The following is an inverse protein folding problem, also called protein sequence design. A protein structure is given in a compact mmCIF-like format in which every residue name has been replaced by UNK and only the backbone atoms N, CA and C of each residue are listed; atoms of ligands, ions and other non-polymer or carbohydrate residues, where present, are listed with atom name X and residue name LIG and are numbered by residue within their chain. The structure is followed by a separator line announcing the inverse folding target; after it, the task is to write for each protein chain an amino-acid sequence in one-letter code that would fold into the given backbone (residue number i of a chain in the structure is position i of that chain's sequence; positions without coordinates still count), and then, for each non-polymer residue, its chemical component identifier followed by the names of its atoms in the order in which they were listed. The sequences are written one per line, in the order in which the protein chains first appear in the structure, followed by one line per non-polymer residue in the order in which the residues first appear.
data_IF_872147954671
#
_entry.id   IF_872147954671
#
_cell.length_a   1.000
_cell.length_b   1.000
_cell.length_c   1.000
_cell.angle_alpha   90.00
_cell.angle_beta   90.00
_cell.angle_gamma   90.00
#
_symmetry.space_group_name_H-M   'P 1'
#
loop_
_entity.id
_entity.type
_entity.pdbx_description
1 polymer ?
#
# COMPACT_ATOMS: atom_id res chain seq x y z
N UNK A 1 23.28 -0.13 6.87
CA UNK A 1 21.92 -1.46 6.42
C UNK A 1 21.94 -0.53 5.17
N UNK A 2 22.30 -1.35 3.82
CA UNK A 2 21.81 -0.57 2.41
C UNK A 2 20.32 -0.52 2.27
N UNK A 3 19.66 1.02 1.89
CA UNK A 3 18.57 1.17 1.48
C UNK A 3 17.30 -0.15 1.01
N UNK A 4 17.75 -0.88 0.34
CA UNK A 4 17.16 -1.69 -0.42
C UNK A 4 16.92 -2.93 0.22
N UNK A 5 17.96 -3.16 1.37
CA UNK A 5 17.84 -4.32 2.19
C UNK A 5 17.20 -3.93 3.60
N UNK A 6 16.55 -2.64 3.78
CA UNK A 6 16.15 -2.18 4.77
C UNK A 6 14.39 -1.88 4.36
N UNK A 7 14.23 -1.63 3.14
CA UNK A 7 12.60 -1.38 2.81
C UNK A 7 12.73 -2.93 2.29
N UNK A 8 13.61 -4.12 2.15
CA UNK A 8 13.17 -5.36 2.16
C UNK A 8 12.47 -6.18 3.49
N UNK A 9 13.27 -5.57 4.81
CA UNK A 9 12.76 -6.45 5.94
C UNK A 9 11.85 -5.17 6.29
N UNK A 10 11.36 -4.00 6.05
CA UNK A 10 10.00 -3.67 6.34
C UNK A 10 9.21 -4.39 5.32
N UNK A 11 9.12 -4.31 4.22
CA UNK A 11 8.07 -5.25 3.51
C UNK A 11 7.79 -6.57 3.94
N UNK A 12 8.58 -7.54 4.60
CA UNK A 12 8.34 -8.45 4.70
C UNK A 12 7.45 -8.21 6.55
N UNK A 13 7.31 -7.23 7.37
CA UNK A 13 6.76 -6.53 8.49
C UNK A 13 5.78 -6.29 7.85
N UNK A 14 5.51 -4.97 7.46
CA UNK A 14 4.37 -4.64 6.63
C UNK A 14 3.31 -5.29 5.59
N UNK A 15 3.84 -6.74 5.54
CA UNK A 15 3.03 -7.81 4.42
C UNK A 15 2.37 -8.59 5.53
N UNK A 16 2.61 -8.54 7.12
CA UNK A 16 1.80 -8.70 7.93
C UNK A 16 0.74 -8.45 8.38
N UNK A 17 -0.48 -9.29 9.53
CA UNK A 17 -1.47 -8.71 9.68
C UNK A 17 -1.09 -7.21 10.69
N UNK A 18 -1.98 -6.49 11.22
CA UNK A 18 -1.99 -5.75 12.42
C UNK A 18 -2.75 -6.18 13.57
N UNK A 19 -2.52 -5.83 14.72
CA UNK A 19 -2.74 -5.43 16.20
C UNK A 19 -3.61 -4.13 16.50
N UNK A 20 -4.77 -4.30 16.82
CA UNK A 20 -5.20 -3.21 17.70
C UNK A 20 -4.87 -2.81 18.91
N UNK A 21 -3.68 -1.65 19.15
CA UNK A 21 -3.27 -1.72 20.13
C UNK A 21 -4.23 -0.29 20.91
N UNK A 22 -4.34 -0.62 22.28
CA UNK A 22 -5.71 0.41 22.71
C UNK A 22 -4.79 2.04 23.47
N UNK A 23 -3.44 1.47 23.58
CA UNK A 23 -2.96 2.54 24.24
C UNK A 23 -2.15 3.45 23.10
N UNK A 24 -2.10 3.43 21.87
CA UNK A 24 -1.65 4.13 20.49
C UNK A 24 -2.82 4.68 20.07
N UNK A 25 -4.15 3.94 20.18
CA UNK A 25 -5.57 3.82 19.14
C UNK A 25 -5.49 3.80 17.79
N UNK A 26 -4.28 2.67 17.53
CA UNK A 26 -3.50 2.75 16.05
C UNK A 26 -3.14 0.91 16.45
N UNK A 27 -3.11 0.45 14.66
CA UNK A 27 -3.18 -0.09 14.15
C UNK A 27 -1.41 -0.91 14.23
N UNK A 28 -1.24 -1.83 14.94
CA UNK A 28 0.42 -2.30 14.95
C UNK A 28 0.97 -3.67 14.17
N UNK A 29 2.27 -3.45 13.35
CA UNK A 29 2.07 -4.43 12.72
C UNK A 29 2.69 -5.82 13.43
N UNK A 30 2.25 -6.74 13.10
CA UNK A 30 3.14 -8.19 13.84
C UNK A 30 4.31 -7.86 13.21
N UNK A 31 5.54 -7.76 14.16
CA UNK A 31 7.27 -8.25 14.11
C UNK A 31 7.17 -9.77 13.61
N UNK A 32 7.50 -10.33 12.66
CA UNK A 32 7.93 -11.93 11.98
C UNK A 32 9.06 -12.28 13.49
N UNK A 33 8.37 -13.45 13.86
CA UNK A 33 9.94 -14.41 14.75
C UNK A 33 11.19 -14.55 13.73
N UNK A 34 10.82 -14.85 12.71
CA UNK A 34 12.01 -14.98 11.60
C UNK A 34 12.71 -13.97 11.19
N UNK A 35 12.33 -12.31 11.82
CA UNK A 35 13.31 -11.35 11.85
C UNK A 35 14.18 -11.27 12.65
N UNK A 36 15.47 -11.84 12.36
CA UNK A 36 17.18 -11.52 13.59
C UNK A 36 16.53 -10.79 14.31
N UNK A 37 17.31 -10.92 15.73
CA UNK A 37 17.44 -9.62 16.39
C UNK A 37 18.37 -8.71 15.97
N UNK A 38 19.62 -9.18 15.26
CA UNK A 38 20.55 -8.34 14.10
C UNK A 38 19.83 -7.55 13.37
N UNK A 39 19.01 -7.45 12.64
CA UNK A 39 18.14 -7.03 11.61
C UNK A 39 17.13 -6.47 12.37
N UNK A 40 16.81 -5.99 13.43
CA UNK A 40 15.70 -5.35 14.22
C UNK A 40 16.65 -4.41 14.71
N UNK A 41 17.79 -4.53 15.52
CA UNK A 41 19.04 -3.39 15.86
C UNK A 41 19.45 -2.90 14.69
N UNK A 42 19.43 -3.13 13.36
CA UNK A 42 20.27 -2.30 11.88
C UNK A 42 19.23 -1.93 11.66
N UNK A 43 17.79 -1.72 11.82
CA UNK A 43 16.53 -0.89 11.00
C UNK A 43 16.54 -0.05 12.25
N UNK A 44 16.87 -0.50 13.52
CA UNK A 44 16.74 0.87 14.34
C UNK A 44 18.06 2.06 14.16
N UNK A 45 19.43 1.00 14.20
CA UNK A 45 19.87 2.04 13.78
C UNK A 45 20.06 2.92 12.72
N UNK A 46 19.31 2.54 11.51
CA UNK A 46 19.49 2.93 10.48
C UNK A 46 17.98 4.39 10.35
N UNK A 47 17.66 4.26 11.69
CA UNK A 47 16.30 5.39 11.99
C UNK A 47 14.71 4.75 11.65
N UNK A 48 14.63 3.51 11.37
CA UNK A 48 13.68 2.70 10.81
C UNK A 48 13.29 1.97 11.70
N UNK A 49 13.48 2.04 13.10
CA UNK A 49 12.69 0.79 13.84
C UNK A 49 11.40 0.78 13.74
N UNK A 50 10.53 -0.64 13.17
CA UNK A 50 9.54 -0.68 12.87
C UNK A 50 8.26 -0.54 13.95
N UNK A 51 6.95 -0.45 13.27
CA UNK A 51 5.85 0.20 14.67
C UNK A 51 6.43 1.60 15.22
N UNK A 52 7.34 2.59 14.90
CA UNK A 52 7.19 3.57 15.01
C UNK A 52 6.43 4.92 15.09
N UNK A 53 5.81 4.73 16.14
CA UNK A 53 4.15 5.54 16.24
C UNK A 53 4.88 6.91 17.04
N UNK A 54 4.21 8.47 16.07
CA UNK A 54 4.13 9.67 16.81
C UNK A 54 2.51 10.18 16.45
N UNK A 55 2.12 10.96 17.70
CA UNK A 55 0.99 11.74 17.50
C UNK A 55 1.60 13.07 17.21
N UNK A 56 0.91 13.46 15.74
CA UNK A 56 1.08 14.73 15.33
C UNK A 56 0.33 16.26 16.45
N UNK A 57 0.83 16.95 16.41
CA UNK A 57 0.16 18.57 16.78
C UNK A 57 -0.06 19.08 16.16
N UNK A 58 -1.25 20.00 15.37
CA UNK A 58 -1.64 20.62 14.50
C UNK A 58 -0.82 21.89 13.84
N UNK A 59 -0.35 22.64 15.06
CA UNK A 59 0.21 23.72 15.35
C UNK A 59 1.82 23.48 14.67
N UNK A 60 2.52 22.50 15.24
CA UNK A 60 3.73 22.40 15.14
C UNK A 60 4.33 21.52 13.58
N UNK A 61 3.43 20.78 13.60
CA UNK A 61 3.58 19.84 12.32
C UNK A 61 2.88 21.59 11.12
N UNK A 62 2.41 22.06 10.87
CA UNK A 62 1.99 23.17 9.95
C UNK A 62 3.40 24.13 10.05
N UNK A 63 3.82 25.06 11.28
CA UNK A 63 5.20 25.04 11.68
C UNK A 63 6.26 24.73 10.94
N UNK A 64 6.56 22.96 11.19
CA UNK A 64 7.73 22.26 10.72
C UNK A 64 7.49 22.06 9.04
N UNK A 65 6.27 21.83 8.75
CA UNK A 65 6.02 21.91 6.97
C UNK A 65 6.75 23.21 6.26
N UNK A 66 5.93 24.24 6.74
CA UNK A 66 6.59 25.35 6.57
C UNK A 66 8.04 25.72 6.41
N UNK A 67 8.87 25.17 7.68
CA UNK A 67 10.00 25.47 7.85
C UNK A 67 10.39 24.35 6.82
N UNK A 68 10.65 23.33 6.82
CA UNK A 68 11.12 22.24 6.07
C UNK A 68 10.71 22.70 4.44
N UNK A 69 9.91 22.92 3.97
CA UNK A 69 9.87 22.94 2.81
C UNK A 69 10.76 24.80 2.48
N UNK A 70 10.64 25.75 3.14
CA UNK A 70 11.53 26.47 2.66
C UNK A 70 12.48 26.77 2.43
N UNK A 71 13.44 25.51 2.74
CA UNK A 71 14.93 25.34 2.70
C UNK A 71 14.94 24.75 0.97
N UNK A 72 13.69 24.71 -0.10
CA UNK A 72 13.48 24.87 -1.33
C UNK A 72 13.33 25.35 -2.17
N UNK A 73 13.55 25.77 -3.50
CA UNK A 73 12.67 26.12 -4.96
C UNK A 73 11.83 25.48 -5.25
N UNK A 74 10.73 26.31 -5.79
CA UNK A 74 9.76 25.36 -6.96
C UNK A 74 10.61 24.75 -8.16
N UNK A 75 12.05 25.50 -8.37
CA UNK A 75 12.87 24.71 -9.36
C UNK A 75 13.32 23.50 -9.14
N UNK A 76 13.56 23.26 -7.47
CA UNK A 76 14.35 22.45 -6.58
C UNK A 76 13.38 21.00 -6.96
N UNK A 77 12.48 21.38 -6.41
CA UNK A 77 11.12 20.19 -6.63
C UNK A 77 10.84 20.15 -7.69
N UNK A 78 11.02 20.68 -8.45
CA UNK A 78 10.39 19.98 -10.03
C UNK A 78 11.59 19.10 -10.50
N UNK A 79 12.61 19.57 -10.17
CA UNK A 79 14.20 18.84 -10.38
C UNK A 79 14.07 17.35 -9.93
N UNK A 80 13.56 17.48 -8.60
CA UNK A 80 13.69 16.18 -7.78
C UNK A 80 12.11 15.51 -8.01
N UNK A 81 11.52 15.95 -8.67
CA UNK A 81 10.05 15.67 -9.29
C UNK A 81 10.19 14.25 -10.46
N UNK A 82 10.98 15.66 -11.35
CA UNK A 82 11.29 14.40 -12.67
C UNK A 82 12.21 13.19 -12.34
N UNK A 83 13.60 13.53 -11.54
CA UNK A 83 14.68 12.39 -11.01
C UNK A 83 13.70 10.99 -10.39
N UNK A 84 12.94 11.34 -10.00
CA UNK A 84 12.03 10.56 -9.18
C UNK A 84 11.08 9.77 -9.59
N UNK A 85 10.84 9.71 -11.09
CA UNK A 85 10.30 9.18 -11.73
C UNK A 85 10.89 7.70 -12.01
N UNK A 86 12.27 7.70 -12.42
CA UNK A 86 13.35 6.67 -12.65
C UNK A 86 14.01 6.32 -11.77
N UNK A 87 15.10 7.46 -11.67
CA UNK A 87 16.58 7.58 -11.51
C UNK A 87 16.57 7.52 -9.55
N UNK A 88 15.83 8.41 -9.18
CA UNK A 88 15.43 9.02 -7.59
C UNK A 88 14.52 8.00 -6.54
N UNK A 89 14.75 7.93 -5.60
CA UNK A 89 13.49 6.77 -5.09
C UNK A 89 12.19 8.17 -4.81
N UNK A 90 11.09 7.54 -4.59
CA UNK A 90 9.99 8.06 -5.05
C UNK A 90 9.79 8.79 -4.20
N UNK A 91 9.86 8.74 -3.22
CA UNK A 91 9.83 9.93 -1.96
C UNK A 91 10.28 11.15 -2.13
N UNK A 92 11.35 11.50 -3.28
CA UNK A 92 11.22 12.39 -4.19
C UNK A 92 10.27 13.16 -4.19
N UNK A 93 9.70 12.59 -5.13
CA UNK A 93 8.30 13.29 -5.70
C UNK A 93 7.20 14.33 -4.67
N UNK A 94 7.89 14.01 -3.51
CA UNK A 94 6.71 14.60 -1.96
C UNK A 94 7.35 16.06 -2.22
N UNK A 95 8.22 16.21 -2.83
CA UNK A 95 9.30 18.05 -2.55
C UNK A 95 8.47 18.52 -3.31
N UNK A 96 7.57 18.51 -4.69
CA UNK A 96 6.98 19.26 -4.99
C UNK A 96 5.35 19.99 -4.64
N UNK A 97 4.92 18.50 -4.16
CA UNK A 97 3.59 18.47 -3.13
C UNK A 97 3.59 19.23 -1.96
N UNK A 98 4.94 19.10 -1.25
CA UNK A 98 5.40 19.64 -0.01
C UNK A 98 5.23 20.83 0.46
N UNK A 99 6.54 21.67 -0.99
CA UNK A 99 6.80 23.18 -1.46
C UNK A 99 5.32 23.74 -1.73
N UNK A 100 4.49 23.70 -2.39
CA UNK A 100 3.29 24.13 -3.09
C UNK A 100 2.35 23.99 -1.68
N UNK A 101 1.95 23.19 -1.17
CA UNK A 101 1.20 23.03 -0.04
C UNK A 101 1.44 24.00 1.36
N UNK A 102 3.13 24.06 1.54
CA UNK A 102 3.45 24.86 2.37
C UNK A 102 3.64 26.41 2.21
N UNK A 103 4.05 26.40 0.69
CA UNK A 103 3.66 28.30 0.12
C UNK A 103 2.64 28.62 0.16
N UNK A 104 1.23 27.68 0.07
CA UNK A 104 0.18 28.48 -0.71
C UNK A 104 -1.12 28.14 0.87
N UNK A 105 -0.56 27.20 1.65
CA UNK A 105 -1.26 27.38 3.03
C UNK A 105 -1.10 28.50 4.25
N UNK A 106 -2.29 29.10 4.26
CA UNK A 106 -2.85 30.09 5.43
C UNK A 106 -2.30 29.79 6.57
N UNK A 107 -2.37 30.32 7.54
CA UNK A 107 -2.18 30.51 9.00
C UNK A 107 -3.72 29.87 9.25
N UNK A 108 -3.93 28.91 10.18
CA UNK A 108 -5.12 28.90 10.48
C UNK A 108 -4.90 27.88 11.91
N UNK A 109 -6.50 28.04 12.56
CA UNK A 109 -6.62 27.18 13.65
C UNK A 109 -7.21 26.10 13.47
N UNK A 110 -6.92 24.91 14.32
CA UNK A 110 -7.38 23.55 13.87
C UNK A 110 -9.11 23.55 13.90
N UNK A 111 -9.63 23.17 12.43
CA UNK A 111 -10.96 23.48 12.46
C UNK A 111 -11.68 21.90 12.32
N UNK A 112 -11.98 21.39 13.34
CA UNK A 112 -11.94 19.34 13.01
C UNK A 112 -13.31 19.48 12.34
N UNK A 113 -13.45 18.21 11.33
CA UNK A 113 -15.17 17.57 11.28
C UNK A 113 -16.19 17.54 12.53
N UNK A 114 -17.29 17.59 12.45
CA UNK A 114 -18.15 17.39 13.69
C UNK A 114 -17.73 15.95 13.49
N UNK A 115 -16.97 15.19 12.87
CA UNK A 115 -17.65 13.57 12.98
C UNK A 115 -15.76 12.67 12.85
N UNK A 116 -15.17 13.46 13.45
CA UNK A 116 -13.35 13.15 13.09
C UNK A 116 -12.85 14.09 13.75
N UNK A 117 -11.43 14.06 14.55
CA UNK A 117 -10.56 15.25 14.43
C UNK A 117 -9.09 15.90 13.33
N UNK A 118 -9.47 15.41 12.07
CA UNK A 118 -8.95 15.92 10.74
C UNK A 118 -9.66 17.25 10.45
N UNK A 119 -8.88 18.37 10.61
CA UNK A 119 -8.93 19.62 10.33
C UNK A 119 -9.16 19.64 8.68
N UNK A 120 -10.38 20.09 8.63
CA UNK A 120 -11.37 20.93 7.50
C UNK A 120 -10.32 21.38 6.27
N UNK A 121 -9.32 22.57 6.66
CA UNK A 121 -8.26 22.86 6.57
C UNK A 121 -7.09 22.81 5.97
N UNK A 122 -6.45 21.76 6.60
CA UNK A 122 -5.10 21.32 5.91
C UNK A 122 -4.73 20.00 6.09
N UNK A 123 -6.62 19.47 6.39
CA UNK A 123 -6.72 17.56 6.60
C UNK A 123 -5.98 17.00 7.42
N UNK A 124 -4.76 16.91 8.28
CA UNK A 124 -4.25 16.69 9.80
C UNK A 124 -5.19 16.27 10.69
N UNK A 125 -5.42 14.54 10.99
CA UNK A 125 -5.71 14.11 11.79
C UNK A 125 -4.90 13.87 12.99
N UNK A 126 -5.28 14.34 13.91
CA UNK A 126 -4.53 14.29 15.30
C UNK A 126 -4.75 13.89 16.46
N UNK A 127 -5.73 13.12 16.23
CA UNK A 127 -6.23 11.68 17.18
C UNK A 127 -5.64 10.49 17.25
N UNK A 128 -5.24 10.44 16.13
CA UNK A 128 -4.28 8.83 15.61
C UNK A 128 -2.87 8.96 15.81
N UNK A 129 -2.48 7.91 16.26
CA UNK A 129 -0.73 8.00 16.07
C UNK A 129 -0.57 7.31 14.91
N UNK A 130 0.65 7.65 14.02
CA UNK A 130 1.05 7.33 12.55
C UNK A 130 2.26 6.55 12.99
N UNK A 131 2.42 5.89 12.43
CA UNK A 131 3.81 5.07 12.22
C UNK A 131 4.56 5.35 11.27
N UNK A 132 5.83 6.16 11.72
CA UNK A 132 6.31 6.92 10.77
C UNK A 132 7.33 6.30 9.82
N UNK A 133 7.88 4.51 10.60
CA UNK A 133 8.13 4.14 9.26
C UNK A 133 7.42 3.72 8.50
N UNK A 134 6.26 3.26 8.76
CA UNK A 134 5.68 2.78 7.50
C UNK A 134 4.80 3.81 6.93
N UNK A 135 5.25 5.16 6.94
CA UNK A 135 4.97 6.13 6.04
C UNK A 135 5.85 6.43 5.32
N UNK A 136 7.49 5.69 6.05
CA UNK A 136 8.69 6.14 5.13
C UNK A 136 8.71 5.26 4.28
N UNK A 137 8.42 3.77 4.37
CA UNK A 137 8.65 3.16 3.81
C UNK A 137 7.95 3.08 2.42
N UNK A 138 6.38 3.67 2.74
CA UNK A 138 5.57 3.91 1.45
C UNK A 138 5.97 5.01 0.43
N UNK A 139 6.62 5.98 1.05
CA UNK A 139 7.22 6.77 0.45
C UNK A 139 8.00 6.55 -0.41
N UNK A 140 8.93 5.63 0.12
CA UNK A 140 9.94 5.02 -0.68
C UNK A 140 9.55 4.43 -1.96
N UNK A 141 8.23 3.42 -1.47
CA UNK A 141 7.39 2.55 -2.50
C UNK A 141 6.38 2.63 -3.11
N UNK A 142 5.64 3.40 -2.95
CA UNK A 142 4.17 3.93 -3.42
C UNK A 142 4.17 5.30 -4.07
N UNK A 143 4.78 6.32 -3.40
CA UNK A 143 4.93 7.69 -3.85
C UNK A 143 4.46 8.30 -2.86
N UNK A 144 3.96 9.83 -3.10
CA UNK A 144 3.20 11.40 -2.41
C UNK A 144 2.49 10.48 -0.87
N UNK A 145 3.00 11.77 -0.12
CA UNK A 145 1.52 11.79 0.95
C UNK A 145 0.30 12.13 0.20
N UNK A 146 -0.67 10.90 -0.23
CA UNK A 146 -1.95 11.35 -1.00
C UNK A 146 -2.91 12.14 0.30
N UNK A 147 -3.88 12.64 -0.82
CA UNK A 147 -4.83 13.50 0.36
C UNK A 147 -4.36 15.06 0.97
N UNK A 148 -2.90 15.57 1.01
CA UNK A 148 -2.68 16.23 1.34
C UNK A 148 -1.63 16.30 2.45
N UNK A 149 -1.58 15.09 3.22
CA UNK A 149 -1.38 15.36 4.82
C UNK A 149 -0.28 15.87 4.89
N UNK A 150 -0.33 17.02 6.09
CA UNK A 150 0.75 17.69 6.27
C UNK A 150 1.88 17.00 6.97
N UNK A 151 1.67 15.61 8.56
CA UNK A 151 2.56 15.57 8.99
C UNK A 151 3.28 14.36 7.83
N UNK A 152 2.56 13.85 7.29
CA UNK A 152 3.42 12.76 5.98
C UNK A 152 4.22 13.66 4.95
N UNK A 153 4.56 14.75 4.58
CA UNK A 153 5.32 15.47 4.24
C UNK A 153 5.92 16.31 4.87
N UNK A 154 5.79 16.70 6.29
CA UNK A 154 6.69 16.73 7.42
C UNK A 154 8.13 15.58 7.22
N UNK A 155 7.84 14.54 7.59
CA UNK A 155 8.32 13.48 7.36
C UNK A 155 9.00 13.17 5.97
N UNK A 156 8.47 13.02 5.48
CA UNK A 156 8.92 13.34 3.50
C UNK A 156 10.39 14.34 3.96
N UNK A 157 9.79 15.82 3.79
CA UNK A 157 10.55 16.77 3.77
C UNK A 157 11.81 16.74 4.70
N UNK A 158 11.76 16.10 5.63
CA UNK A 158 12.94 16.01 7.11
C UNK A 158 13.91 15.01 6.40
N UNK A 159 12.98 13.75 5.91
CA UNK A 159 14.17 12.60 5.27
C UNK A 159 15.08 13.65 3.72
N UNK A 160 14.30 13.84 2.93
CA UNK A 160 15.12 14.40 2.17
C UNK A 160 16.16 15.84 2.55
N UNK A 161 15.64 16.61 3.38
CA UNK A 161 16.68 17.19 4.03
C UNK A 161 17.73 16.91 4.34
N UNK A 162 17.63 15.64 5.20
CA UNK A 162 18.96 15.05 5.56
C UNK A 162 19.98 14.12 4.74
N UNK A 163 19.15 13.92 3.03
CA UNK A 163 19.76 12.99 1.99
C UNK A 163 20.92 13.67 2.23
N UNK A 164 22.24 12.87 1.75
CA UNK A 164 23.26 13.60 1.10
C UNK A 164 23.76 14.24 0.00
N UNK A 165 22.58 13.66 -0.75
CA UNK A 165 23.11 14.09 -2.37
C UNK A 165 21.26 14.60 -2.58
N UNK A 166 21.14 15.85 -3.37
CA UNK A 166 20.07 16.25 -4.35
C UNK A 166 20.15 15.77 -5.63
N UNK A 167 19.41 15.26 -5.97
CA UNK A 167 19.27 14.08 -7.15
C UNK A 167 18.76 15.20 -8.17
N UNK A 168 19.67 15.32 -9.46
CA UNK A 168 19.60 15.36 -10.91
C UNK A 168 19.11 14.77 -12.11
N UNK A 169 17.97 15.41 -12.82
CA UNK A 169 17.60 14.33 -13.71
C UNK A 169 18.20 14.34 -14.89
N UNK A 170 18.67 12.81 -14.78
CA UNK A 170 19.29 12.12 -16.24
C UNK A 170 18.68 11.92 -17.43
N UNK A 171 19.05 11.98 -18.65
CA UNK A 171 18.28 11.93 -19.77
C UNK A 171 16.80 11.14 -19.74
N UNK A 172 16.74 9.75 -19.10
CA UNK A 172 15.82 9.09 -18.99
C UNK A 172 14.70 9.21 -18.15
N UNK A 173 15.19 10.05 -17.29
CA UNK A 173 14.29 10.43 -15.97
C UNK A 173 13.35 11.55 -17.54
N UNK A 174 14.13 12.97 -17.72
CA UNK A 174 13.78 13.70 -18.74
C UNK A 174 13.17 13.00 -19.72
N UNK A 175 12.98 12.16 -20.65
CA UNK A 175 12.66 11.13 -21.46
C UNK A 175 11.18 10.76 -21.19
N UNK A 176 11.20 9.92 -19.69
CA UNK A 176 10.32 9.57 -18.88
C UNK A 176 9.07 10.79 -18.13
N UNK A 177 9.35 11.94 -18.41
CA UNK A 177 8.66 12.89 -17.89
C UNK A 177 8.28 13.30 -18.74
N UNK A 178 8.49 13.20 -20.18
CA UNK A 178 7.87 13.93 -21.65
C UNK A 178 7.21 12.63 -22.30
N UNK A 179 7.14 11.73 -21.96
CA UNK A 179 6.91 10.55 -22.22
C UNK A 179 5.32 10.18 -21.59
N UNK A 180 5.37 10.95 -19.89
CA UNK A 180 3.92 10.77 -19.21
C UNK A 180 2.63 11.97 -20.06
N UNK A 181 3.69 13.06 -20.26
CA UNK A 181 2.97 14.13 -20.66
C UNK A 181 2.24 13.90 -22.18
N UNK A 182 3.12 13.19 -22.76
CA UNK A 182 2.93 12.69 -24.17
C UNK A 182 1.57 11.76 -24.38
N UNK A 183 1.42 10.59 -23.44
CA UNK A 183 0.94 9.74 -23.18
C UNK A 183 -0.74 10.40 -22.58
N UNK A 184 -0.46 11.68 -21.54
CA UNK A 184 -1.55 12.04 -21.03
C UNK A 184 -2.06 12.80 -22.54
N UNK A 185 -1.27 13.59 -23.10
CA UNK A 185 -2.09 14.69 -24.26
C UNK A 185 -2.76 13.68 -25.39
N UNK A 186 -2.06 12.29 -25.87
CA UNK A 186 -2.75 11.48 -26.38
C UNK A 186 -4.23 10.91 -26.10
N UNK A 187 -4.62 10.93 -25.02
CA UNK A 187 -5.23 9.90 -24.06
C UNK A 187 -6.94 10.47 -25.46
N UNK A 188 -8.23 9.42 -25.44
CA UNK A 188 -9.44 9.88 -26.40
C UNK A 188 -9.65 11.03 -25.39
N UNK A 189 -11.14 11.74 -25.84
CA UNK A 189 -11.78 12.55 -24.59
C UNK A 189 -12.42 11.89 -23.94
N UNK A 190 -12.55 12.36 -23.03
CA UNK A 190 -13.50 12.02 -21.74
C UNK A 190 -12.77 10.53 -21.08
N UNK A 191 -10.98 10.04 -21.21
CA UNK A 191 -10.75 8.89 -20.60
C UNK A 191 -10.74 9.62 -19.11
N UNK A 192 -10.86 8.80 -17.98
CA UNK A 192 -10.81 9.08 -16.64
C UNK A 192 -9.61 8.62 -16.31
N UNK A 193 -9.24 9.15 -14.95
CA UNK A 193 -8.04 8.85 -14.27
C UNK A 193 -7.65 7.24 -13.87
N UNK A 194 -8.57 6.45 -13.94
CA UNK A 194 -8.20 5.02 -13.73
C UNK A 194 -7.79 4.23 -15.06
N UNK A 195 -7.86 5.05 -16.33
CA UNK A 195 -7.71 4.64 -17.73
C UNK A 195 -7.03 5.29 -17.74
N UNK A 196 -6.29 6.48 -17.75
CA UNK A 196 -5.13 7.40 -18.20
C UNK A 196 -3.63 6.76 -16.96
N UNK A 197 -3.87 6.03 -15.90
CA UNK A 197 -2.98 5.27 -15.38
C UNK A 197 -3.31 3.59 -15.70
N UNK A 198 -3.79 2.84 -16.53
CA UNK A 198 -3.02 2.07 -17.11
C UNK A 198 -2.55 2.53 -18.43
N UNK A 199 -2.81 3.25 -19.21
CA UNK A 199 -2.03 3.52 -20.31
C UNK A 199 -0.71 4.03 -19.95
N UNK A 200 -0.36 4.98 -19.06
CA UNK A 200 1.01 5.02 -18.14
C UNK A 200 2.02 3.58 -17.86
N UNK A 201 0.97 2.82 -17.08
CA UNK A 201 1.79 1.57 -16.95
C UNK A 201 1.54 0.84 -17.92
N UNK A 202 1.06 0.83 -19.08
CA UNK A 202 1.06 -0.19 -20.46
C UNK A 202 2.77 0.17 -21.13
N UNK A 203 3.10 1.28 -21.06
CA UNK A 203 4.33 2.55 -21.41
C UNK A 203 5.63 2.09 -20.63
N UNK A 204 5.24 1.21 -19.15
CA UNK A 204 6.08 1.13 -18.49
C UNK A 204 6.87 1.86 -17.98
N UNK A 205 6.51 3.45 -17.77
CA UNK A 205 7.25 4.82 -17.82
C UNK A 205 7.83 4.96 -15.61
N UNK A 206 7.39 4.06 -14.67
CA UNK A 206 7.80 3.89 -13.38
C UNK A 206 8.44 2.70 -13.30
N UNK A 207 9.33 2.72 -12.68
CA UNK A 207 9.84 1.57 -12.08
C UNK A 207 9.71 0.38 -11.24
N UNK A 208 8.44 0.23 -11.69
CA UNK A 208 7.46 -0.32 -11.38
C UNK A 208 5.92 -0.34 -12.04
N UNK A 209 5.33 -2.06 -11.69
CA UNK A 209 4.55 -2.22 -12.38
C UNK A 209 3.20 -2.45 -11.84
N UNK A 210 3.28 -2.10 -10.25
CA UNK A 210 1.85 -1.92 -9.69
C UNK A 210 1.11 -0.83 -9.78
N UNK A 211 -0.19 -0.71 -10.35
CA UNK A 211 -0.86 0.15 -10.91
C UNK A 211 -1.26 1.45 -9.77
N UNK A 212 -1.20 0.85 -9.19
CA UNK A 212 -1.15 2.22 -7.73
C UNK A 212 -0.27 3.18 -8.07
N UNK A 213 0.59 2.74 -8.10
CA UNK A 213 1.84 3.98 -8.54
C UNK A 213 1.76 4.99 -9.47
N UNK A 214 0.97 4.55 -10.47
CA UNK A 214 0.33 5.43 -11.61
C UNK A 214 -0.93 5.94 -11.45
N UNK A 215 -1.25 5.48 -10.49
CA UNK A 215 -2.56 6.69 -9.47
C UNK A 215 -2.36 7.65 -8.80
N UNK A 216 -1.15 7.42 -7.93
CA UNK A 216 -0.61 8.76 -6.97
C UNK A 216 0.22 9.54 -7.75
N UNK A 217 0.97 9.06 -9.14
CA UNK A 217 1.14 9.65 -9.61
C UNK A 217 0.28 11.17 -10.67
N UNK A 218 -0.45 10.13 -10.97
CA UNK A 218 -1.75 11.26 -11.44
C UNK A 218 -2.59 12.43 -10.67
N UNK A 219 -2.79 12.05 -9.18
CA UNK A 219 -3.20 12.34 -7.79
C UNK A 219 -1.94 13.21 -7.99
N UNK A 220 -0.45 13.06 -7.55
CA UNK A 220 0.18 14.09 -7.64
C UNK A 220 0.50 15.54 -8.43
N UNK A 221 0.10 15.08 -9.79
CA UNK A 221 -0.04 15.81 -10.90
C UNK A 221 -1.14 16.89 -10.88
N UNK A 222 -2.10 15.90 -10.32
CA UNK A 222 -3.80 16.85 -9.98
C UNK A 222 -3.57 17.90 -8.71
N UNK A 223 -2.67 17.95 -7.87
CA UNK A 223 -2.51 18.54 -6.76
C UNK A 223 -1.92 19.33 -7.24
N UNK A 224 -0.79 18.80 -7.69
CA UNK A 224 0.44 20.00 -8.64
C UNK A 224 -0.21 21.51 -9.40
N UNK A 225 -1.71 20.60 -9.80
CA UNK A 225 -2.31 21.71 -11.01
C UNK A 225 -1.96 21.65 -12.39
N UNK A 226 -1.43 20.32 -12.85
CA UNK A 226 -1.15 19.61 -14.20
C UNK A 226 -2.28 19.12 -14.53
N UNK A 227 -2.85 18.24 -13.47
CA UNK A 227 -4.63 17.45 -13.93
C UNK A 227 -5.25 18.11 -13.11
N UNK A 228 -5.76 19.58 -13.08
CA UNK A 228 -6.96 20.75 -12.84
C UNK A 228 -7.91 20.35 -13.69
N UNK A 229 -9.26 20.92 -12.85
CA UNK A 229 -10.22 21.57 -13.77
C UNK A 229 -10.34 23.58 -13.36
N UNK A 230 -10.62 24.26 -14.27
CA UNK A 230 -11.03 25.86 -13.53
C UNK A 230 -11.61 25.66 -12.40
N UNK A 231 -12.56 24.99 -12.03
CA UNK A 231 -13.52 24.62 -10.61
C UNK A 231 -12.74 23.81 -9.51
N UNK A 232 -11.80 23.03 -9.82
CA UNK A 232 -11.01 22.34 -9.06
C UNK A 232 -9.54 22.98 -8.91
N UNK A 233 -9.10 23.68 -8.94
CA UNK A 233 -7.52 23.85 -8.88
C UNK A 233 -6.65 23.45 -8.06
N UNK A 234 -5.23 23.08 -8.85
CA UNK A 234 -4.53 22.39 -7.69
C UNK A 234 -3.31 23.81 -7.47
N UNK A 235 -2.47 23.31 -6.25
CA UNK A 235 -2.54 24.36 -5.27
C UNK A 235 -1.08 25.02 -5.83
N UNK A 236 -0.42 25.44 -7.25
CA UNK A 236 0.13 25.95 -7.85
C UNK A 236 -0.44 27.47 -8.42
N UNK A 237 -2.07 26.91 -7.96
CA UNK A 237 -3.41 28.34 -9.11
C UNK A 237 -3.76 28.94 -7.53
N UNK A 238 -3.89 28.31 -6.39
CA UNK A 238 -4.48 28.65 -5.17
C UNK A 238 -4.24 27.18 -4.20
N UNK A 239 -4.44 28.07 -2.89
CA UNK A 239 -4.98 26.58 -1.84
C UNK A 239 -6.22 26.24 -1.63
N UNK A 240 -6.61 24.93 -1.56
CA UNK A 240 -7.49 24.34 -1.89
C UNK A 240 -7.48 23.63 -0.11
N UNK A 241 -8.65 24.02 0.37
CA UNK A 241 -8.51 23.43 1.62
C UNK A 241 -8.94 22.06 1.61
N UNK A 242 -8.69 20.89 2.80
CA UNK A 242 -8.94 19.74 2.47
C UNK A 242 -9.81 19.41 2.50
N UNK A 243 -11.29 20.32 2.54
CA UNK A 243 -12.48 20.50 2.57
C UNK A 243 -13.49 20.08 1.20
N UNK A 244 -12.46 20.81 0.49
CA UNK A 244 -12.65 21.07 -0.80
C UNK A 244 -12.39 20.26 -1.67
N UNK A 245 -11.06 19.65 -1.05
CA UNK A 245 -10.67 18.46 -2.07
C UNK A 245 -11.29 17.24 -1.65
N UNK A 246 -11.63 16.81 -0.40
CA UNK A 246 -12.42 16.03 -0.14
C UNK A 246 -13.94 16.11 -0.47
N UNK A 247 -14.43 17.06 -1.30
CA UNK A 247 -15.14 16.52 -1.71
C UNK A 247 -15.23 15.45 -3.01
N UNK A 248 -16.27 14.90 -3.84
CA UNK A 248 -16.46 13.47 -4.52
C UNK A 248 -17.74 14.00 -5.34
N UNK A 249 -17.38 13.84 -6.58
CA UNK A 249 -18.69 13.53 -7.75
C UNK A 249 -19.62 12.64 -7.38
N UNK A 250 -19.19 11.23 -6.46
CA UNK A 250 -20.56 10.58 -6.32
C UNK A 250 -19.39 9.54 -5.15
N UNK A 251 -20.00 8.76 -4.42
CA UNK A 251 -19.61 7.94 -3.02
C UNK A 251 -18.24 6.29 -4.21
N UNK A 252 -18.46 6.34 -4.70
CA UNK A 252 -17.50 5.70 -5.83
C UNK A 252 -16.33 5.95 -6.41
N UNK A 253 -15.80 7.33 -6.28
CA UNK A 253 -14.91 7.92 -6.33
C UNK A 253 -13.96 8.20 -5.26
N UNK A 254 -12.63 7.56 -5.60
CA UNK A 254 -11.53 7.47 -4.06
C UNK A 254 -10.96 8.70 -4.14
N UNK A 255 -10.12 9.13 -5.18
CA UNK A 255 -9.36 9.84 -5.68
C UNK A 255 -9.96 11.65 -5.17
N UNK A 256 -9.48 12.27 -4.49
CA UNK A 256 -9.44 13.66 -4.35
C UNK A 256 -9.86 14.75 -5.45
N UNK A 257 -10.28 15.84 -5.60
CA UNK A 257 -9.94 16.87 -6.03
C UNK A 257 -8.72 17.46 -6.23
N UNK A 258 -8.02 17.61 -7.41
CA UNK A 258 -8.66 17.98 -8.50
C UNK A 258 -8.87 16.41 -9.39
N UNK A 259 -8.06 15.49 -8.99
CA UNK A 259 -8.07 14.52 -9.84
C UNK A 259 -9.35 14.08 -10.03
N UNK A 260 -10.45 13.68 -9.35
CA UNK A 260 -11.87 13.08 -9.24
C UNK A 260 -12.70 13.67 -10.13
N UNK A 261 -12.64 15.05 -10.59
CA UNK A 261 -13.30 15.97 -11.43
C UNK A 261 -12.27 15.82 -13.13
N UNK A 262 -11.43 15.40 -13.03
CA UNK A 262 -10.11 15.73 -14.60
C UNK A 262 -10.86 14.20 -15.00
N UNK A 263 -11.06 14.86 -16.24
CA UNK A 263 -10.86 13.52 -17.47
C UNK A 263 -9.85 14.29 -18.68
N UNK A 264 -9.66 13.17 -19.61
CA UNK A 264 -8.73 14.05 -20.67
C UNK A 264 -9.20 15.07 -21.67
N UNK A 265 -10.71 15.13 -21.56
CA UNK A 265 -11.26 16.41 -22.31
C UNK A 265 -10.91 17.58 -21.89
N UNK A 266 -10.29 17.95 -20.33
CA UNK A 266 -9.60 19.22 -19.81
C UNK A 266 -8.41 19.29 -20.27
N UNK A 267 -7.95 18.08 -20.06
CA UNK A 267 -6.32 18.17 -20.77
C UNK A 267 -5.43 18.29 -19.56
N UNK A 268 -4.09 18.41 -20.28
CA UNK A 268 -2.83 19.29 -19.12
C UNK A 268 -3.20 20.71 -19.20
N UNK A 269 -3.39 21.56 -17.74
CA UNK A 269 -2.90 22.84 -17.61
C UNK A 269 -1.71 23.21 -17.95
N UNK A 270 -1.62 23.42 -19.24
CA UNK A 270 0.16 23.84 -20.61
C UNK A 270 0.27 25.24 -19.54
N UNK A 271 -0.10 25.71 -18.91
CA UNK A 271 -0.09 27.49 -18.07
C UNK A 271 1.03 26.73 -16.94
N UNK A 272 0.23 26.05 -16.31
CA UNK A 272 0.82 25.89 -14.34
C UNK A 272 2.46 24.57 -15.14
N UNK A 273 1.87 23.63 -16.25
CA UNK A 273 2.91 22.95 -16.62
C UNK A 273 4.48 24.08 -16.94
N UNK A 274 3.51 24.67 -17.94
CA UNK A 274 5.03 26.14 -17.77
C UNK A 274 5.91 26.58 -16.42
N UNK A 275 4.67 26.79 -15.95
CA UNK A 275 4.93 27.93 -14.61
C UNK A 275 5.83 26.60 -13.76
N UNK A 276 5.73 25.28 -13.68
CA UNK A 276 6.68 24.62 -12.53
C UNK A 276 8.08 23.71 -13.17
N UNK A 277 7.47 23.86 -14.85
CA UNK A 277 8.60 22.73 -15.48
C UNK A 277 9.28 23.57 -16.65
N UNK A 278 9.24 25.12 -16.58
CA UNK A 278 9.95 25.52 -17.66
C UNK A 278 11.43 25.56 -17.77
N UNK A 279 12.28 24.85 -16.93
CA UNK A 279 13.49 24.35 -17.24
C UNK A 279 13.50 23.39 -18.12
N UNK A 280 12.60 22.46 -18.16
CA UNK A 280 12.76 21.26 -19.38
C UNK A 280 12.02 21.55 -20.52
N UNK A 281 12.50 20.48 -21.63
CA UNK A 281 11.96 20.61 -22.79
C UNK A 281 10.21 19.93 -22.25
N UNK A 282 9.20 20.01 -22.71
CA UNK A 282 7.60 19.76 -22.74
C UNK A 282 7.15 19.36 -23.59
N UNK A 283 8.04 19.30 -25.22
CA UNK A 283 7.17 19.13 -25.89
C UNK A 283 6.67 17.51 -26.14
N UNK A 284 5.71 16.96 -27.12
CA UNK A 284 6.08 15.48 -27.16
C UNK A 284 6.98 14.98 -27.88
N UNK A 285 6.87 13.12 -27.27
CA UNK A 285 8.18 12.75 -28.18
C UNK A 285 7.38 11.40 -29.09
N UNK A 286 8.18 10.72 -29.61
CA UNK A 286 8.36 9.71 -30.38
C UNK A 286 8.29 8.66 -29.10
N UNK A 287 6.83 7.66 -28.37
CA UNK A 287 7.65 6.46 -27.40
C UNK A 287 8.39 5.39 -27.87
N UNK A 288 8.48 5.11 -29.20
CA UNK A 288 9.52 4.56 -29.44
C UNK A 288 10.77 4.69 -29.98
N UNK A 289 11.32 5.93 -29.47
CA UNK A 289 12.78 7.33 -29.13
C UNK A 289 13.20 6.88 -27.81
N UNK A 290 12.50 5.46 -27.01
CA UNK A 290 13.05 5.39 -25.79
C UNK A 290 14.62 5.32 -25.65
N UNK A 291 15.24 6.29 -24.58
CA UNK A 291 17.03 6.04 -24.53
C UNK A 291 16.77 4.76 -23.29
N UNK A 292 18.22 4.76 -23.41
CA UNK A 292 18.41 3.22 -22.76
C UNK A 292 18.33 3.70 -20.75
N UNK A 293 17.81 2.64 -20.27
CA UNK A 293 17.52 2.99 -19.01
C UNK A 293 18.51 2.95 -17.89
N UNK A 294 18.95 4.30 -17.16
CA UNK A 294 19.97 5.18 -16.49
C UNK A 294 19.16 5.55 -14.77
N UNK A 295 19.03 4.33 -14.41
CA UNK A 295 20.03 3.47 -14.16
C UNK A 295 18.85 2.04 -14.94
N UNK A 296 19.24 1.09 -15.08
CA UNK A 296 18.50 -0.38 -15.60
C UNK A 296 18.02 -0.09 -14.38
N UNK A 297 16.66 -1.04 -14.47
CA UNK A 297 15.67 -1.27 -13.72
C UNK A 297 16.13 -2.01 -12.39
N UNK A 298 16.97 -2.99 -12.90
CA UNK A 298 17.46 -4.17 -11.49
C UNK A 298 18.34 -3.41 -11.10
N UNK A 299 18.58 -1.98 -11.05
CA UNK A 299 19.42 -1.18 -10.28
C UNK A 299 18.52 0.29 -9.57
N UNK A 300 17.52 0.30 -10.42
CA UNK A 300 16.67 1.33 -8.91
C UNK A 300 16.20 0.59 -7.79
N UNK A 301 15.58 1.36 -6.51
CA UNK A 301 15.68 0.67 -5.50
C UNK A 301 14.22 -0.22 -5.17
N UNK A 302 13.08 0.39 -6.29
CA UNK A 302 12.34 -0.19 -6.69
C UNK A 302 12.70 -1.80 -7.11
N UNK A 303 13.38 -1.76 -8.67
CA UNK A 303 13.31 -2.77 -9.17
C UNK A 303 14.86 -4.09 -8.39
N UNK A 304 15.32 -3.30 -7.35
CA UNK A 304 16.01 -3.96 -6.93
C UNK A 304 15.43 -4.76 -5.91
N UNK A 305 14.24 -3.93 -5.00
CA UNK A 305 13.59 -4.45 -4.13
C UNK A 305 12.23 -5.62 -4.73
N UNK A 306 11.98 -5.56 -5.86
CA UNK A 306 10.95 -6.75 -6.34
C UNK A 306 11.99 -8.02 -6.76
N UNK A 307 13.32 -7.77 -6.60
CA UNK A 307 13.98 -8.94 -6.89
C UNK A 307 14.30 -9.54 -5.47
N UNK A 308 14.21 -8.73 -4.64
CA UNK A 308 14.67 -9.68 -2.98
C UNK A 308 13.51 -10.19 -2.71
N UNK A 309 13.48 -11.61 -3.12
CA UNK A 309 12.46 -12.42 -2.47
C UNK A 309 11.89 -12.31 -1.19
N UNK A 310 11.01 -12.31 -0.28
CA UNK A 310 10.75 -12.02 0.65
C UNK A 310 11.04 -13.61 1.59
N UNK A 311 11.70 -13.42 2.81
CA UNK A 311 12.36 -14.35 3.84
C UNK A 311 10.57 -14.81 4.39
N UNK A 312 10.02 -15.88 3.90
CA UNK A 312 8.84 -16.57 4.30
C UNK A 312 9.20 -17.82 5.21
N UNK A 313 9.04 -17.65 6.34
CA UNK A 313 9.52 -18.86 7.02
C UNK A 313 8.33 -20.34 6.26
N UNK A 314 9.44 -21.37 5.96
CA UNK A 314 9.01 -22.41 5.11
C UNK A 314 7.83 -22.66 5.36
N UNK A 315 7.11 -22.90 4.80
CA UNK A 315 5.63 -24.03 4.89
C UNK A 315 6.29 -25.53 4.60
N UNK A 316 5.91 -26.47 5.57
CA UNK A 316 6.47 -27.87 5.24
C UNK A 316 5.52 -28.26 3.60
N UNK A 317 6.38 -29.16 3.06
CA UNK A 317 5.70 -29.65 1.87
C UNK A 317 4.21 -30.35 2.34
N UNK A 318 4.61 -31.03 3.08
CA UNK A 318 3.27 -32.77 3.18
C UNK A 318 3.41 -33.05 4.98
N UNK A 319 2.59 -33.28 5.28
CA UNK A 319 1.95 -34.11 6.73
C UNK A 319 2.77 -35.45 6.25
N UNK A 320 3.29 -36.42 6.97
CA UNK A 320 3.41 -37.85 6.69
C UNK A 320 1.86 -38.42 6.81
N UNK A 321 0.81 -37.78 6.76
CA UNK A 321 -0.54 -38.36 7.12
C UNK A 321 -1.30 -37.88 6.15
N UNK A 322 -0.62 -37.50 5.33
CA UNK A 322 -1.27 -36.60 4.10
C UNK A 322 -2.01 -36.94 3.48
N UNK A 323 -1.08 -38.53 3.06
CA UNK A 323 -1.61 -39.60 2.08
C UNK A 323 -1.48 -38.62 0.73
N UNK A 324 -2.03 -38.98 -0.71
CA UNK A 324 -2.28 -39.28 -1.76
C UNK A 324 -3.30 -39.54 -2.61
N UNK A 325 -3.69 -38.15 -3.44
CA UNK A 325 -5.29 -38.38 -4.59
C UNK A 325 -5.67 -37.05 -4.10
N UNK A 326 -6.49 -36.93 -4.59
CA UNK A 326 -7.81 -35.64 -4.97
C UNK A 326 -8.19 -35.57 -3.51
N UNK A 327 -8.36 -33.96 -3.26
CA UNK A 327 -9.43 -33.97 -1.73
C UNK A 327 -10.82 -34.92 -2.01
N UNK A 328 -10.90 -34.99 -0.55
CA UNK A 328 -12.21 -36.07 -0.13
C UNK A 328 -13.25 -35.85 0.93
N UNK A 329 -14.37 -35.89 1.33
CA UNK A 329 -14.74 -35.72 2.81
C UNK A 329 -13.84 -36.70 3.37
N UNK A 330 -13.68 -36.50 4.69
CA UNK A 330 -13.07 -36.57 6.12
C UNK A 330 -11.31 -36.13 5.72
N UNK A 331 -11.06 -35.65 5.02
CA UNK A 331 -9.98 -34.96 5.11
C UNK A 331 -9.84 -33.95 5.68
N UNK A 332 -8.64 -33.60 6.39
CA UNK A 332 -8.41 -32.58 7.19
C UNK A 332 -7.40 -31.61 6.74
N UNK A 333 -7.19 -30.45 6.69
CA UNK A 333 -6.00 -29.33 6.04
C UNK A 333 -5.72 -28.40 7.09
N UNK A 334 -4.55 -28.46 7.47
CA UNK A 334 -3.75 -26.58 8.19
C UNK A 334 -3.71 -26.06 7.18
N UNK A 335 -4.19 -25.08 7.52
CA UNK A 335 -3.83 -23.57 7.33
C UNK A 335 -3.01 -22.79 7.56
N UNK A 336 -1.99 -22.42 6.98
CA UNK A 336 -1.05 -21.16 7.94
C UNK A 336 -1.61 -19.80 7.79
N UNK A 337 -2.21 -19.66 9.11
CA UNK A 337 -2.54 -18.00 9.43
C UNK A 337 -1.72 -16.87 8.99
N UNK A 338 -0.40 -17.15 9.70
CA UNK A 338 0.83 -16.27 9.88
C UNK A 338 2.03 -17.19 10.24
N UNK A 339 3.46 -16.68 10.45
CA UNK A 339 4.04 -17.25 10.91
C UNK A 339 4.02 -17.60 12.36
N UNK A 340 4.17 -18.69 13.11
CA UNK A 340 4.19 -19.38 14.02
C UNK A 340 2.36 -19.33 14.53
N UNK A 341 1.76 -19.53 13.38
CA UNK A 341 0.31 -19.79 13.75
C UNK A 341 -0.59 -20.44 12.59
N UNK A 342 -0.87 -21.91 13.14
CA UNK A 342 -1.79 -22.74 12.10
C UNK A 342 -3.09 -23.01 12.72
N UNK A 343 -3.75 -23.11 11.83
CA UNK A 343 -5.21 -23.93 12.34
C UNK A 343 -5.68 -24.82 11.28
N UNK A 344 -6.66 -25.51 11.34
CA UNK A 344 -7.01 -26.53 10.64
C UNK A 344 -8.49 -26.50 10.32
N UNK A 345 -9.26 -27.20 8.63
CA UNK A 345 -10.13 -27.09 8.48
C UNK A 345 -10.42 -28.83 7.94
N UNK A 346 -11.69 -29.11 8.47
CA UNK A 346 -11.94 -30.21 8.00
C UNK A 346 -13.19 -30.23 6.75
N UNK A 347 -12.84 -31.37 5.55
CA UNK A 347 -13.65 -31.48 4.55
C UNK A 347 -14.99 -32.24 4.85
N UNK A 348 -15.87 -31.65 4.69
CA UNK A 348 -17.56 -32.51 4.84
C UNK A 348 -17.70 -33.21 3.66
N UNK A 349 -17.55 -32.23 2.34
CA UNK A 349 -18.05 -32.93 0.91
C UNK A 349 -17.30 -31.97 0.06
N UNK A 350 -17.43 -32.91 -0.99
CA UNK A 350 -16.71 -32.62 -2.99
C UNK A 350 -17.70 -32.34 -3.21
N UNK A 351 -18.18 -30.85 -4.14
CA UNK A 351 -19.22 -30.84 -5.03
C UNK A 351 -18.74 -29.64 -6.02
N UNK A 352 -18.16 -29.89 -7.39
CA UNK A 352 -17.84 -29.50 -8.89
C UNK A 352 -16.53 -28.87 -8.57
N UNK A 353 -15.25 -29.48 -7.78
CA UNK A 353 -14.39 -28.98 -7.50
C UNK A 353 -13.96 -28.21 -6.62
N UNK A 354 -15.32 -28.04 -6.00
CA UNK A 354 -14.91 -27.70 -4.85
C UNK A 354 -15.17 -28.23 -3.19
N UNK A 355 -15.02 -27.98 -2.00
CA UNK A 355 -14.85 -28.83 -0.87
C UNK A 355 -15.61 -27.69 0.18
N UNK A 356 -16.53 -27.91 1.09
CA UNK A 356 -17.17 -28.07 2.02
C UNK A 356 -16.70 -28.30 3.10
N UNK A 357 -15.93 -26.53 3.52
CA UNK A 357 -14.74 -26.78 4.61
C UNK A 357 -15.24 -25.78 6.16
N UNK A 358 -15.17 -26.31 6.98
CA UNK A 358 -15.43 -25.69 8.74
C UNK A 358 -14.04 -25.69 9.43
N UNK A 359 -13.54 -24.84 10.21
CA UNK A 359 -12.53 -24.81 11.31
C UNK A 359 -12.59 -25.74 12.36
N UNK A 360 -11.77 -27.08 12.69
CA UNK A 360 -11.63 -27.48 13.77
C UNK A 360 -10.43 -27.06 14.85
N UNK A 361 -11.33 -27.43 15.96
CA UNK A 361 -10.70 -26.08 16.92
C UNK A 361 -9.24 -26.48 17.20
N UNK A 362 -8.55 -25.72 17.91
CA UNK A 362 -6.86 -25.30 18.05
C UNK A 362 -6.29 -24.43 17.25
N UNK A 363 -5.16 -23.96 18.06
CA UNK A 363 -4.15 -23.10 17.43
C UNK A 363 -2.91 -24.01 17.44
N UNK A 364 -2.45 -23.89 16.20
CA UNK A 364 -1.01 -24.36 17.07
C UNK A 364 0.16 -23.95 16.37
N UNK A 365 1.17 -24.03 16.88
CA UNK A 365 2.74 -22.68 16.76
C UNK A 365 3.36 -23.38 15.40
N UNK A 366 2.75 -24.73 15.37
CA UNK A 366 3.50 -25.74 14.08
C UNK A 366 2.26 -26.24 13.25
N UNK A 367 2.53 -27.10 11.80
CA UNK A 367 2.43 -27.29 11.07
C UNK A 367 1.79 -28.83 12.15
N UNK A 368 0.34 -28.81 12.29
CA UNK A 368 -0.07 -30.00 13.06
C UNK A 368 -0.11 -31.62 12.30
N UNK A 369 0.42 -32.16 12.91
CA UNK A 369 0.38 -33.68 12.45
C UNK A 369 -1.40 -33.93 12.99
N UNK A 370 -1.63 -35.36 11.47
CA UNK A 370 -2.95 -36.31 12.57
C UNK A 370 -3.19 -36.49 13.95
N UNK A 371 -2.46 -36.87 15.00
CA UNK A 371 -1.98 -36.37 15.89
C UNK A 371 -2.24 -35.50 17.00
N UNK A 372 -2.29 -34.49 16.48
CA UNK A 372 -2.70 -32.85 17.07
C UNK A 372 -3.99 -32.74 17.13
N UNK A 373 -4.90 -33.49 15.88
CA UNK A 373 -5.94 -32.57 15.69
C UNK A 373 -7.25 -33.11 16.99
N UNK A 374 -8.20 -31.92 17.06
CA UNK A 374 -9.13 -31.87 17.74
C UNK A 374 -10.38 -32.10 16.97
N UNK A 375 -11.25 -33.59 17.48
CA UNK A 375 -12.78 -33.75 17.40
C UNK A 375 -13.72 -32.59 17.09
N UNK A 376 -13.87 -31.68 17.55
CA UNK A 376 -14.45 -30.86 17.56
C UNK A 376 -14.62 -29.16 16.73
N UNK A 377 -15.62 -29.03 16.24
CA UNK A 377 -15.65 -27.84 15.20
C UNK A 377 -15.44 -26.52 16.36
N UNK A 378 -14.61 -25.57 15.49
CA UNK A 378 -14.27 -24.01 15.84
C UNK A 378 -15.61 -23.31 15.49
N UNK A 379 -16.71 -23.04 16.18
CA UNK A 379 -17.43 -21.85 16.02
C UNK A 379 -17.10 -20.27 15.86
N UNK A 380 -17.88 -19.14 14.72
CA UNK A 380 -17.79 -18.19 15.14
C UNK A 380 -18.60 -17.62 15.76
N UNK A 381 -18.40 -15.76 16.86
CA UNK A 381 -19.52 -15.60 18.01
C UNK A 381 -20.86 -15.61 17.72
N UNK A 382 -21.59 -15.46 16.66
CA UNK A 382 -22.78 -16.05 16.49
C UNK A 382 -23.65 -17.14 15.74
N UNK A 383 -22.39 -18.45 16.12
CA UNK A 383 -22.61 -19.78 15.81
C UNK A 383 -21.65 -20.57 15.20
N UNK A 384 -22.29 -21.59 14.01
CA UNK A 384 -21.64 -22.37 13.42
C UNK A 384 -21.11 -21.83 12.13
N UNK A 385 -19.89 -22.34 11.36
CA UNK A 385 -19.43 -21.59 10.33
C UNK A 385 -19.04 -22.51 9.26
N UNK A 386 -19.83 -22.57 8.02
CA UNK A 386 -18.65 -23.06 6.91
C UNK A 386 -18.93 -22.64 5.74
N UNK A 387 -17.72 -22.79 4.64
CA UNK A 387 -17.68 -22.36 3.19
C UNK A 387 -17.46 -23.01 2.49
N UNK A 388 -17.72 -22.86 1.51
CA UNK A 388 -17.19 -23.62 0.12
C UNK A 388 -16.21 -23.09 -0.88
N UNK A 389 -15.09 -24.23 -0.39
CA UNK A 389 -13.54 -23.32 -1.03
C UNK A 389 -13.45 -24.08 -2.32
N UNK A 390 -12.67 -23.35 -3.23
CA UNK A 390 -12.11 -23.89 -4.23
C UNK A 390 -10.57 -24.05 -4.01
N UNK A 391 -9.75 -24.46 -4.94
CA UNK A 391 -8.07 -24.70 -4.88
C UNK A 391 -7.74 -24.83 -3.38
N UNK A 392 -8.29 -25.89 -2.85
CA UNK A 392 -7.27 -26.35 -1.41
C UNK A 392 -5.94 -26.63 -1.76
N UNK A 393 -5.79 -27.63 -2.78
CA UNK A 393 -4.89 -28.66 -2.92
C UNK A 393 -3.84 -27.39 -3.43
N UNK A 394 -4.02 -26.27 -4.27
CA UNK A 394 -3.15 -26.03 -4.84
C UNK A 394 -2.52 -24.82 -4.06
N UNK A 395 -2.78 -24.50 -3.06
CA UNK A 395 -3.00 -23.33 -2.40
C UNK A 395 -1.80 -23.70 -1.42
N UNK A 396 -0.72 -22.66 -1.79
CA UNK A 396 0.93 -22.97 -0.95
C UNK A 396 0.72 -22.45 0.29
N UNK A 397 -0.11 -22.37 1.29
CA UNK A 397 0.01 -22.33 2.39
C UNK A 397 -1.15 -23.12 3.72
N UNK A 398 -2.26 -23.94 2.55
CA UNK A 398 -2.65 -25.02 2.89
C UNK A 398 -2.32 -26.08 2.52
N UNK A 399 -1.93 -26.93 3.96
CA UNK A 399 -1.60 -28.44 3.68
C UNK A 399 -2.77 -29.77 4.35
N UNK A 400 -2.77 -30.46 3.29
CA UNK A 400 -3.34 -31.69 3.94
C UNK A 400 -2.54 -32.08 5.09
N UNK A 401 -2.51 -32.79 6.13
CA UNK A 401 -2.70 -33.23 7.40
C UNK A 401 -2.97 -34.22 7.82
N UNK A 402 -4.59 -34.97 7.14
CA UNK A 402 -5.11 -36.09 7.61
C UNK A 402 -5.98 -36.48 6.53
N UNK A 403 -6.04 -37.67 6.31
CA UNK A 403 -7.52 -38.20 5.40
C UNK A 403 -8.01 -39.14 6.85
N UNK A 404 -9.44 -39.14 6.38
CA UNK A 404 -10.19 -40.12 6.99
C UNK A 404 -10.06 -39.61 8.26
N UNK A 405 -10.63 -38.72 8.60
CA UNK A 405 -10.38 -38.00 10.02
C UNK A 405 -12.26 -38.09 10.28
N UNK A 406 -12.33 -38.76 11.56
CA UNK A 406 -13.63 -38.92 12.33
C UNK A 406 -14.51 -37.51 11.94
N UNK A 407 -15.68 -38.23 11.51
CA UNK A 407 -16.38 -36.28 11.41
C UNK A 407 -16.33 -35.90 12.91
N UNK A 408 -16.04 -34.47 13.25
CA UNK A 408 -16.08 -33.99 14.52
C UNK A 408 -17.80 -33.57 14.84
N UNK A 409 -17.49 -33.60 16.23
CA UNK A 409 -19.37 -33.16 16.72
C UNK A 409 -19.33 -31.63 16.93
N UNK A 410 -20.15 -31.38 16.84
CA UNK A 410 -20.93 -30.18 17.31
C UNK A 410 -22.21 -30.13 17.42
N UNK A 411 -22.48 -29.14 18.52
CA UNK A 411 -23.91 -29.18 19.30
C UNK A 411 -24.90 -28.05 18.92
N UNK A 412 -24.05 -27.19 17.97
CA UNK A 412 -24.35 -25.91 16.68
C UNK A 412 -25.19 -26.54 15.41
N UNK A 413 -26.39 -25.86 15.37
CA UNK A 413 -27.23 -25.95 14.49
C UNK A 413 -26.28 -25.58 13.08
N UNK A 414 -26.31 -26.22 11.64
CA UNK A 414 -25.56 -26.23 10.84
C UNK A 414 -25.77 -24.53 10.23
N UNK A 415 -25.51 -23.82 9.40
CA UNK A 415 -25.12 -22.28 9.29
C UNK A 415 -26.52 -21.96 8.04
N UNK A 416 -27.03 -21.48 7.96
CA UNK A 416 -28.20 -21.25 6.97
C UNK A 416 -27.57 -20.83 5.48
N UNK A 417 -26.03 -20.48 5.19
CA UNK A 417 -25.92 -20.50 4.21
C UNK A 417 -24.02 -20.90 4.48
N UNK A 418 -23.74 -21.61 3.32
CA UNK A 418 -22.42 -22.04 2.68
C UNK A 418 -22.22 -21.16 1.51
N UNK A 419 -21.42 -19.70 2.24
CA UNK A 419 -20.80 -19.13 0.89
C UNK A 419 -19.65 -19.42 0.65
N UNK A 420 -18.87 -19.10 -1.12
CA UNK A 420 -17.91 -20.06 -1.76
C UNK A 420 -16.92 -18.02 -1.30
N UNK A 421 -16.10 -18.96 -1.10
CA UNK A 421 -14.60 -18.55 -0.93
C UNK A 421 -13.67 -19.18 -1.73
N UNK A 422 -12.15 -18.50 -2.19
CA UNK A 422 -11.20 -19.31 -2.44
C UNK A 422 -10.47 -19.47 -0.98
N UNK A 423 -9.85 -20.94 -1.23
CA UNK A 423 -8.99 -21.29 -0.46
C UNK A 423 -8.00 -20.55 0.41
N UNK A 424 -7.45 -19.69 -0.75
CA UNK A 424 -6.31 -18.73 0.03
C UNK A 424 -6.86 -17.65 0.72
N UNK A 425 -8.27 -17.89 0.78
CA UNK A 425 -9.15 -16.46 2.01
C UNK A 425 -9.36 -17.12 2.98
N UNK A 426 -8.83 -18.92 3.43
CA UNK A 426 -9.21 -19.02 4.84
C UNK A 426 -8.35 -18.68 6.15
N UNK A 427 -7.31 -18.07 5.41
CA UNK A 427 -6.00 -17.44 6.51
C UNK A 427 -6.99 -16.25 7.25
N UNK A 428 -7.72 -15.55 6.09
CA UNK A 428 -8.07 -14.25 6.75
C UNK A 428 -9.69 -14.35 7.19
N UNK A 429 -10.30 -15.37 6.69
CA UNK A 429 -11.45 -15.88 7.70
C UNK A 429 -11.55 -16.54 9.05
N UNK A 430 -10.07 -16.75 9.27
CA UNK A 430 -9.71 -17.41 10.50
C UNK A 430 -10.23 -16.95 11.78
N UNK A 431 -9.84 -15.47 11.41
CA UNK A 431 -9.96 -14.10 12.49
C UNK A 431 -11.62 -14.07 12.92
N UNK A 432 -12.51 -14.70 11.89
CA UNK A 432 -13.90 -15.18 12.67
C UNK A 432 -14.52 -15.97 13.38
N UNK A 433 -13.52 -16.93 13.78
CA UNK A 433 -13.38 -18.04 14.53
C UNK A 433 -12.62 -18.06 15.91
N UNK A 434 -11.18 -17.60 15.59
CA UNK A 434 -10.01 -17.30 16.27
C UNK A 434 -9.89 -15.53 16.46
N UNK A 435 -10.64 -15.09 16.95
CA UNK A 435 -10.50 -13.53 17.36
C UNK A 435 -8.93 -13.27 18.19
N UNK A 436 -8.59 -14.23 19.04
CA UNK A 436 -7.33 -14.09 19.84
C UNK A 436 -6.14 -14.73 19.08
N UNK A 437 -6.27 -15.05 18.23
CA UNK A 437 -5.24 -15.57 17.59
C UNK A 437 -4.28 -14.76 16.92
#
# INVERSE_FOLDING_TARGET
MDMVTQLSLLKQIYSERTLWDEELQASRHVVPESLSVKDREALEAAGHEPNRFVRPQHDETITELKKVANQWTINDAAQAFVSSLWSAPMIWRSLLTGKLIASSMPSHEHTPYPSSNTCKICGLSVDQATDTTLQWYWRMTNGTPLDGDPFGYVLALRELAAAQEFPIPNEYDRWTFRAVLTVLRELPPKTRYSKAAVALKKERLLPTQKEYAYRDLLETLALIGILDTPEHPGMITEFTSYMQRDARPNVRVEVQAPLAWWDSSVGINENNLNKIFHDFDLNNISLADKPDESPALKDTILGALEKKRSVRGKVPKASPDAGTGEVQSGDVYAVRVREGVWVTVYCHEVRDKRVIVEYLDGVFPEMPGKADLHGTFRPRANGRWKCSAIAIDSTSWVRRVAREFPLPTSPLQEPDRTPFHNAKELKHMASWCFPDM
#
